data_IF_055384072992
#
_entry.id   IF_055384072992
#
_cell.length_a   1.000
_cell.length_b   1.000
_cell.length_c   1.000
_cell.angle_alpha   90.00
_cell.angle_beta   90.00
_cell.angle_gamma   90.00
#
_symmetry.space_group_name_H-M   'P 1'
#
loop_
_entity.id
_entity.type
_entity.pdbx_description
1 polymer ?
#
# COMPACT_ATOMS: atom_id res chain seq x y z
N UNK A 1 -59.36 -23.44 14.95
CA UNK A 1 -58.01 -23.04 13.77
C UNK A 1 -59.04 -21.80 13.02
N UNK A 2 -58.19 -21.12 12.88
CA UNK A 2 -56.71 -20.76 12.80
C UNK A 2 -56.48 -19.30 13.62
N UNK A 3 -55.41 -19.39 14.02
CA UNK A 3 -54.54 -18.28 15.02
C UNK A 3 -53.94 -16.94 14.35
N UNK A 4 -54.21 -16.19 14.66
CA UNK A 4 -53.73 -14.70 13.98
C UNK A 4 -51.95 -14.49 14.76
N UNK A 5 -51.24 -14.62 13.76
CA UNK A 5 -50.03 -14.86 14.39
C UNK A 5 -49.74 -13.00 14.44
N UNK A 6 -49.31 -12.41 15.21
CA UNK A 6 -49.03 -11.09 15.51
C UNK A 6 -47.89 -10.45 14.75
N UNK A 7 -47.74 -9.86 13.96
CA UNK A 7 -46.19 -9.60 13.74
C UNK A 7 -45.28 -8.73 15.25
N UNK A 8 -44.86 -9.06 15.73
CA UNK A 8 -43.32 -8.28 16.96
C UNK A 8 -43.26 -7.05 15.62
N UNK A 9 -43.27 -6.17 15.96
CA UNK A 9 -42.17 -5.43 15.70
C UNK A 9 -40.92 -5.15 16.50
N UNK A 10 -39.57 -5.11 15.94
CA UNK A 10 -38.57 -5.51 16.34
C UNK A 10 -38.42 -3.75 17.56
N UNK A 11 -38.36 -4.65 18.71
CA UNK A 11 -37.99 -3.34 19.79
C UNK A 11 -36.71 -2.40 19.35
N UNK A 12 -37.38 -1.42 19.26
CA UNK A 12 -36.14 -0.16 18.95
C UNK A 12 -35.51 0.15 20.42
N UNK A 13 -34.38 -0.38 20.62
CA UNK A 13 -33.61 0.07 21.89
C UNK A 13 -32.80 0.78 21.97
N UNK A 14 -32.97 1.83 20.77
CA UNK A 14 -32.38 3.26 20.84
C UNK A 14 -32.38 3.84 22.30
N UNK A 15 -31.54 3.25 23.69
CA UNK A 15 -30.84 4.23 24.62
C UNK A 15 -29.57 4.81 23.85
N UNK A 16 -29.61 5.63 22.75
CA UNK A 16 -28.81 6.63 22.72
C UNK A 16 -27.33 7.02 23.73
N UNK A 17 -26.61 5.27 24.42
CA UNK A 17 -25.70 5.68 25.13
C UNK A 17 -24.84 6.70 24.70
N UNK A 18 -24.58 8.00 25.43
CA UNK A 18 -23.92 9.41 25.44
C UNK A 18 -22.67 8.80 25.08
N UNK A 19 -21.61 9.35 24.14
CA UNK A 19 -20.34 9.20 24.07
C UNK A 19 -19.37 9.05 24.64
N UNK A 20 -18.83 8.32 25.32
CA UNK A 20 -17.53 8.60 26.26
C UNK A 20 -17.29 9.66 25.82
N UNK A 21 -16.60 10.63 27.23
CA UNK A 21 -16.41 11.76 27.67
C UNK A 21 -14.49 11.65 26.90
N UNK A 22 -14.32 11.03 26.84
CA UNK A 22 -12.65 10.84 26.45
C UNK A 22 -12.85 11.19 24.59
N UNK A 23 -14.04 10.28 24.07
CA UNK A 23 -14.30 10.46 22.71
C UNK A 23 -14.99 11.84 22.28
N UNK A 24 -15.97 12.71 23.59
CA UNK A 24 -16.06 13.78 22.98
C UNK A 24 -14.61 15.21 22.51
N UNK A 25 -13.72 14.88 23.87
CA UNK A 25 -12.74 16.25 23.38
C UNK A 25 -11.87 15.56 22.02
N UNK A 26 -12.17 14.80 21.11
CA UNK A 26 -12.19 14.45 19.70
C UNK A 26 -12.31 15.47 18.58
N UNK A 27 -13.22 15.93 19.02
CA UNK A 27 -14.08 17.15 18.14
C UNK A 27 -12.93 18.61 18.38
N UNK A 28 -12.33 18.81 19.45
CA UNK A 28 -11.64 19.99 19.66
C UNK A 28 -10.38 19.72 19.12
N UNK A 29 -9.51 18.36 19.20
CA UNK A 29 -8.47 18.44 18.54
C UNK A 29 -8.28 18.18 17.06
N UNK A 30 -9.63 18.42 16.37
CA UNK A 30 -9.56 18.14 14.66
C UNK A 30 -9.26 19.45 14.40
N UNK A 31 -8.86 20.94 15.08
CA UNK A 31 -7.88 21.89 14.69
C UNK A 31 -7.35 22.61 15.61
N UNK A 32 -6.79 21.58 16.49
CA UNK A 32 -5.93 21.86 17.49
C UNK A 32 -4.24 21.03 17.01
N UNK A 33 -3.17 21.66 17.72
CA UNK A 33 -1.98 21.31 16.86
C UNK A 33 -1.14 20.67 17.99
N UNK A 34 -2.02 20.18 19.41
CA UNK A 34 -1.44 18.71 20.25
C UNK A 34 -1.91 17.49 19.25
N UNK A 35 -0.94 16.81 20.07
CA UNK A 35 -0.84 15.30 19.56
C UNK A 35 -2.26 14.81 20.24
N UNK A 36 -3.06 14.15 19.14
CA UNK A 36 -4.10 13.11 18.69
C UNK A 36 -3.89 12.15 19.45
N UNK A 37 -2.68 11.41 19.54
CA UNK A 37 -2.68 9.81 19.43
C UNK A 37 -3.16 9.42 20.78
N UNK A 38 -2.53 10.16 22.16
CA UNK A 38 -3.23 9.15 23.33
C UNK A 38 -4.59 9.55 23.45
N UNK A 39 -5.68 10.73 23.70
CA UNK A 39 -6.91 10.90 23.05
C UNK A 39 -7.44 10.10 22.52
N UNK A 40 -7.39 9.78 21.10
CA UNK A 40 -7.88 8.52 19.88
C UNK A 40 -8.06 7.57 20.70
N UNK A 41 -6.15 6.94 21.44
CA UNK A 41 -6.08 5.57 21.74
C UNK A 41 -7.59 5.22 23.57
N UNK A 42 -7.10 6.50 24.09
CA UNK A 42 -8.31 6.27 25.44
C UNK A 42 -9.51 6.46 24.85
N UNK A 43 -10.34 6.89 23.75
CA UNK A 43 -11.76 6.62 23.39
C UNK A 43 -11.84 5.59 22.86
N UNK A 44 -10.89 4.84 22.04
CA UNK A 44 -10.81 3.16 21.40
C UNK A 44 -10.84 2.50 22.86
N UNK A 45 -10.06 2.77 23.86
CA UNK A 45 -10.27 2.01 24.94
C UNK A 45 -11.59 2.08 25.92
N UNK A 46 -12.56 2.66 25.18
CA UNK A 46 -13.78 3.16 26.23
C UNK A 46 -14.62 2.63 25.10
N UNK A 47 -14.79 2.58 23.47
CA UNK A 47 -15.66 1.96 23.15
C UNK A 47 -15.81 0.44 22.98
N UNK A 48 -17.16 -0.29 22.73
CA UNK A 48 -17.31 -1.60 22.40
C UNK A 48 -16.16 -2.12 21.31
N UNK A 49 -16.08 -3.54 21.51
CA UNK A 49 -15.62 -4.18 20.41
C UNK A 49 -16.78 -4.45 19.02
N UNK A 50 -16.04 -3.99 18.00
CA UNK A 50 -16.71 -3.99 16.34
C UNK A 50 -17.58 -2.55 16.64
N UNK A 51 -17.41 -1.60 17.23
CA UNK A 51 -18.17 -0.41 17.10
C UNK A 51 -17.39 -0.12 15.93
N UNK A 52 -17.91 1.75 15.90
CA UNK A 52 -17.63 2.90 14.87
C UNK A 52 -16.82 3.92 15.76
N UNK A 53 -15.61 4.33 15.99
CA UNK A 53 -15.18 5.72 16.13
C UNK A 53 -15.36 6.35 14.86
N UNK A 54 -16.25 7.54 15.10
CA UNK A 54 -16.78 8.64 14.14
C UNK A 54 -15.63 9.78 14.62
N UNK A 55 -15.10 10.27 13.85
CA UNK A 55 -14.08 11.60 13.66
C UNK A 55 -14.62 12.89 13.04
N UNK A 56 -15.31 13.71 13.50
CA UNK A 56 -15.13 14.69 12.89
C UNK A 56 -13.88 15.16 11.54
N UNK A 57 -14.62 15.64 10.38
CA UNK A 57 -13.37 16.58 9.38
C UNK A 57 -12.58 17.37 10.36
N UNK A 58 -11.12 17.24 10.04
CA UNK A 58 -10.14 17.90 10.52
C UNK A 58 -8.74 17.04 10.70
N UNK A 59 -7.54 17.80 10.88
CA UNK A 59 -6.42 17.47 10.82
C UNK A 59 -6.21 16.90 12.47
N UNK A 60 -5.88 15.86 12.91
CA UNK A 60 -5.70 15.25 14.04
C UNK A 60 -4.05 14.67 13.95
N UNK A 61 -2.76 15.22 14.84
CA UNK A 61 -1.64 15.87 14.45
C UNK A 61 -1.32 14.36 15.71
N UNK A 62 -0.66 13.24 14.76
CA UNK A 62 0.59 12.29 15.37
C UNK A 62 1.54 12.82 15.87
N UNK A 63 2.16 12.69 17.10
CA UNK A 63 3.29 12.90 17.53
C UNK A 63 4.34 11.77 18.16
N UNK A 64 3.16 11.08 18.46
CA UNK A 64 3.41 9.75 19.22
C UNK A 64 2.46 8.83 18.26
N UNK A 65 2.71 7.71 18.48
CA UNK A 65 2.60 6.35 17.37
C UNK A 65 0.97 5.98 17.82
N UNK A 66 0.04 6.12 17.16
CA UNK A 66 -1.02 5.34 17.22
C UNK A 66 -1.27 4.33 17.20
N UNK A 67 -1.67 3.47 18.42
CA UNK A 67 -1.86 1.82 18.45
C UNK A 67 -3.04 1.73 19.04
N UNK A 68 -3.35 0.76 17.36
CA UNK A 68 -5.25 0.23 16.83
C UNK A 68 -4.84 -0.87 18.20
N UNK A 69 -5.57 -1.51 18.92
CA UNK A 69 -5.49 -2.71 19.67
C UNK A 69 -6.66 -3.13 20.30
N UNK A 70 -7.97 -2.67 19.86
CA UNK A 70 -9.11 -3.27 19.46
C UNK A 70 -9.66 -3.08 18.16
N UNK A 71 -10.56 -4.08 17.92
CA UNK A 71 -11.81 -4.57 16.42
C UNK A 71 -12.62 -3.47 16.48
N UNK A 72 -12.61 -2.29 15.63
CA UNK A 72 -13.08 -1.26 15.71
C UNK A 72 -13.10 -0.68 14.24
N UNK A 73 -14.61 0.03 13.17
CA UNK A 73 -13.91 1.00 12.67
C UNK A 73 -13.71 2.29 13.09
N UNK A 74 -12.72 3.19 11.89
CA UNK A 74 -12.45 4.64 12.26
C UNK A 74 -12.42 4.87 10.79
N UNK A 75 -13.83 5.82 10.83
CA UNK A 75 -14.14 6.54 9.92
C UNK A 75 -14.55 8.26 10.27
N UNK A 76 -14.60 8.92 8.80
CA UNK A 76 -14.84 10.48 9.23
C UNK A 76 -16.51 10.37 9.67
N UNK A 77 -16.95 11.29 10.37
CA UNK A 77 -18.08 11.80 10.66
C UNK A 77 -18.35 12.72 9.41
N UNK A 78 -19.41 11.95 8.48
CA UNK A 78 -19.57 13.20 7.31
C UNK A 78 -20.93 13.11 7.50
N UNK A 79 -21.44 14.44 8.10
CA UNK A 79 -22.89 15.10 7.94
C UNK A 79 -23.67 15.30 6.41
N UNK A 80 -22.51 15.54 5.74
CA UNK A 80 -22.75 15.33 4.21
C UNK A 80 -22.68 13.82 3.74
N UNK A 81 -23.05 13.37 2.24
CA UNK A 81 -22.90 11.74 2.20
C UNK A 81 -21.36 11.52 1.57
N UNK A 82 -20.44 10.80 2.58
CA UNK A 82 -19.09 10.56 2.66
C UNK A 82 -18.43 11.65 1.30
N UNK A 83 -18.03 12.29 0.73
CA UNK A 83 -17.08 12.50 0.04
C UNK A 83 -15.77 11.49 0.80
N UNK A 84 -15.00 10.91 -0.40
CA UNK A 84 -14.19 9.54 -0.26
C UNK A 84 -13.18 10.25 -0.18
N UNK A 85 -12.42 10.26 0.61
CA UNK A 85 -11.21 10.81 1.18
C UNK A 85 -9.95 10.12 -0.37
N UNK A 86 -10.78 9.31 -0.86
CA UNK A 86 -9.45 8.98 -2.14
C UNK A 86 -9.64 9.62 -3.19
N UNK A 87 -10.01 10.90 -3.42
CA UNK A 87 -10.32 11.57 -4.65
C UNK A 87 -9.05 12.86 -4.50
N UNK A 88 -7.96 12.34 -3.96
CA UNK A 88 -6.94 13.13 -3.83
C UNK A 88 -6.53 14.77 -2.89
N UNK A 89 -8.08 14.74 -2.50
CA UNK A 89 -8.95 15.70 -1.20
C UNK A 89 -8.69 15.16 -0.26
N UNK A 90 -7.73 16.14 0.48
CA UNK A 90 -8.04 15.12 2.21
C UNK A 90 -8.93 16.94 3.02
N UNK A 91 -9.79 17.33 1.90
CA UNK A 91 -11.01 18.31 2.58
C UNK A 91 -12.31 17.72 3.03
N UNK A 92 -12.67 17.55 4.14
CA UNK A 92 -13.77 17.15 4.73
C UNK A 92 -13.66 15.71 4.83
N UNK A 93 -12.26 15.47 5.29
CA UNK A 93 -11.80 14.30 6.09
C UNK A 93 -11.46 14.57 7.52
N UNK A 94 -11.45 13.27 8.19
CA UNK A 94 -10.48 13.04 9.30
C UNK A 94 -9.11 12.46 8.80
N UNK A 95 -8.21 13.73 8.89
CA UNK A 95 -6.84 13.24 8.75
C UNK A 95 -5.85 13.44 9.83
N UNK A 96 -5.26 12.02 9.75
CA UNK A 96 -4.00 11.38 10.33
C UNK A 96 -2.64 12.30 10.03
N UNK A 97 -2.56 13.31 10.49
CA UNK A 97 -1.40 14.15 10.62
C UNK A 97 0.19 13.80 10.80
N UNK A 98 0.88 12.93 10.17
CA UNK A 98 2.09 12.51 11.19
C UNK A 98 3.52 13.48 11.04
N UNK A 99 3.12 13.77 12.05
CA UNK A 99 4.32 15.01 12.34
C UNK A 99 6.02 13.99 13.06
N UNK A 100 6.76 14.96 13.08
CA UNK A 100 7.73 14.46 13.47
C UNK A 100 7.66 13.79 15.06
N UNK A 101 8.27 12.38 15.31
CA UNK A 101 7.77 11.85 16.53
C UNK A 101 9.21 11.81 16.55
N UNK A 102 9.60 11.66 18.44
CA UNK A 102 10.68 11.90 18.70
C UNK A 102 11.41 9.98 18.19
N UNK A 103 12.78 10.33 18.48
CA UNK A 103 13.19 9.07 18.33
C UNK A 103 13.23 7.83 19.44
N UNK A 104 13.34 8.07 20.44
CA UNK A 104 12.46 7.18 21.73
C UNK A 104 11.06 6.25 21.18
N UNK A 105 10.30 6.87 20.34
CA UNK A 105 9.02 6.00 20.04
C UNK A 105 10.06 4.48 19.80
N UNK A 106 9.85 3.54 20.01
CA UNK A 106 10.30 2.57 20.39
C UNK A 106 11.07 2.39 18.86
N UNK A 107 11.99 0.87 18.80
CA UNK A 107 12.73 0.36 17.28
C UNK A 107 11.46 -0.39 16.72
N UNK A 108 11.84 0.26 15.30
CA UNK A 108 10.83 -0.73 14.65
C UNK A 108 9.42 -0.10 14.54
N UNK A 109 8.74 0.31 14.69
CA UNK A 109 7.37 1.28 14.82
C UNK A 109 6.99 2.12 13.86
N UNK A 110 5.17 2.19 13.44
CA UNK A 110 5.62 2.71 12.18
C UNK A 110 4.46 4.08 13.20
N UNK A 111 4.00 4.88 12.27
CA UNK A 111 3.32 5.98 13.40
C UNK A 111 1.79 5.26 13.28
N UNK A 112 0.98 4.62 12.25
CA UNK A 112 0.28 3.81 13.28
C UNK A 112 -0.13 2.38 13.23
N UNK A 113 -0.25 1.93 14.12
CA UNK A 113 -0.28 0.22 14.66
C UNK A 113 -1.13 -0.43 14.60
N UNK A 114 -1.56 -0.97 13.75
CA UNK A 114 -3.06 -1.82 13.45
C UNK A 114 -2.74 -2.91 14.25
N UNK A 115 -2.85 -3.30 15.38
CA UNK A 115 -2.65 -4.44 16.24
C UNK A 115 -3.93 -5.88 16.41
N UNK A 116 -5.27 -5.06 16.24
CA UNK A 116 -6.59 -5.88 16.18
C UNK A 116 -6.62 -6.56 15.30
N UNK A 117 -7.34 -7.69 14.89
CA UNK A 117 -8.11 -7.99 13.99
C UNK A 117 -9.34 -6.78 13.90
N UNK A 118 -9.80 -7.09 12.08
CA UNK A 118 -11.21 -6.72 12.23
C UNK A 118 -11.28 -5.38 12.17
N UNK A 119 -9.95 -4.78 12.14
CA UNK A 119 -9.94 -3.12 12.08
C UNK A 119 -10.13 -2.36 10.56
N UNK A 120 -11.03 -1.98 11.03
CA UNK A 120 -11.56 -0.74 9.44
C UNK A 120 -11.13 0.30 9.45
N UNK A 121 -10.51 1.32 8.52
CA UNK A 121 -10.57 2.54 8.19
C UNK A 121 -10.67 3.03 6.50
N UNK A 122 -12.24 3.75 7.16
CA UNK A 122 -12.83 4.19 6.26
C UNK A 122 -12.60 5.98 5.75
N UNK A 123 -12.62 6.20 4.55
CA UNK A 123 -13.15 7.31 4.52
C UNK A 123 -12.13 8.13 5.63
N UNK A 124 -10.94 7.93 5.49
CA UNK A 124 -9.50 9.23 6.33
C UNK A 124 -8.68 9.07 5.80
N UNK A 125 -7.73 10.18 6.03
CA UNK A 125 -6.90 10.79 5.35
C UNK A 125 -5.21 10.43 5.73
N UNK A 126 -4.37 9.60 5.57
CA UNK A 126 -3.00 9.69 6.21
C UNK A 126 -2.03 10.54 5.92
N UNK A 127 -1.74 11.67 6.19
CA UNK A 127 -0.80 12.45 5.79
C UNK A 127 0.40 12.81 6.28
N UNK A 128 1.45 12.81 5.99
CA UNK A 128 2.87 13.64 6.33
C UNK A 128 3.02 14.53 6.20
N UNK A 129 3.20 15.47 7.34
CA UNK A 129 3.36 16.43 7.79
C UNK A 129 4.53 18.09 6.80
N UNK A 130 3.90 18.56 6.19
CA UNK A 130 5.17 19.63 5.86
C UNK A 130 5.74 20.22 6.73
N UNK A 131 5.55 20.23 8.09
CA UNK A 131 6.29 20.62 9.32
C UNK A 131 8.00 19.85 9.69
N UNK A 132 7.77 18.67 8.85
CA UNK A 132 8.71 17.92 8.91
C UNK A 132 10.07 18.01 8.39
N UNK A 133 10.52 18.66 9.32
CA UNK A 133 12.45 19.21 8.50
C UNK A 133 13.19 18.02 8.00
N UNK A 134 13.60 18.35 6.98
CA UNK A 134 14.88 17.68 6.10
C UNK A 134 15.88 16.93 6.64
N UNK A 135 16.38 17.38 7.77
CA UNK A 135 17.17 16.41 8.95
C UNK A 135 16.55 15.54 9.29
N UNK A 136 14.91 15.81 10.11
CA UNK A 136 14.47 14.66 10.68
C UNK A 136 14.43 13.43 9.61
N UNK A 137 13.69 13.75 8.37
CA UNK A 137 13.48 12.76 7.44
C UNK A 137 15.10 12.11 7.04
N UNK A 138 15.75 12.69 6.92
CA UNK A 138 17.08 11.88 6.37
C UNK A 138 17.57 11.03 7.87
N UNK A 139 17.28 11.34 8.83
CA UNK A 139 17.65 10.88 9.63
C UNK A 139 17.26 9.46 10.52
N UNK A 140 15.48 9.62 10.34
CA UNK A 140 14.83 8.68 10.19
C UNK A 140 15.03 7.83 9.33
N UNK A 141 15.35 8.02 7.78
CA UNK A 141 15.18 7.06 6.66
C UNK A 141 15.96 6.78 6.30
N UNK A 142 17.31 6.91 6.82
CA UNK A 142 19.00 6.78 6.78
C UNK A 142 19.41 5.59 7.69
N UNK A 143 18.51 5.55 8.93
CA UNK A 143 18.76 4.28 9.67
C UNK A 143 17.66 3.62 9.64
N UNK A 144 18.29 2.40 9.58
CA UNK A 144 17.52 0.56 9.86
C UNK A 144 16.42 0.84 10.89
N UNK A 145 16.61 0.95 12.39
CA UNK A 145 16.04 0.87 13.64
C UNK A 145 15.16 1.72 13.10
N UNK A 146 15.15 2.95 12.62
CA UNK A 146 14.11 3.90 13.09
C UNK A 146 13.16 4.43 11.80
N UNK A 147 13.88 3.64 10.48
CA UNK A 147 13.40 3.51 9.45
C UNK A 147 11.89 3.51 8.93
N UNK A 148 11.34 2.40 9.68
CA UNK A 148 9.72 2.21 9.47
C UNK A 148 9.16 3.48 10.01
N UNK A 149 9.24 4.71 11.45
CA UNK A 149 8.99 5.86 11.39
C UNK A 149 8.84 6.83 10.27
N UNK A 150 9.31 6.40 9.07
CA UNK A 150 9.44 7.19 8.34
C UNK A 150 7.89 6.96 7.40
N UNK A 151 7.14 5.49 7.32
CA UNK A 151 6.44 5.14 6.70
C UNK A 151 4.84 5.91 7.03
N UNK A 152 3.55 5.10 6.96
CA UNK A 152 2.59 5.33 7.20
C UNK A 152 1.73 4.71 8.10
N UNK A 153 1.35 3.22 7.54
CA UNK A 153 0.37 2.59 8.67
C UNK A 153 1.08 0.89 8.40
N UNK A 154 1.08 0.51 9.62
CA UNK A 154 1.64 -1.00 10.20
C UNK A 154 0.45 -1.74 10.46
N UNK A 155 0.03 -3.16 9.34
CA UNK A 155 -1.00 -3.66 10.08
C UNK A 155 -0.17 -5.43 10.63
N UNK A 156 -1.06 -5.63 11.61
CA UNK A 156 -0.44 -7.16 11.89
C UNK A 156 -1.82 -7.63 12.31
N UNK A 157 -3.24 -7.08 12.60
CA UNK A 157 -4.18 -8.09 12.56
C UNK A 157 -4.83 -8.61 11.16
N UNK A 158 -5.43 -9.66 11.26
CA UNK A 158 -6.07 -10.32 10.23
C UNK A 158 -7.37 -9.46 10.16
N UNK A 159 -8.28 -9.57 8.88
CA UNK A 159 -9.31 -8.78 8.48
C UNK A 159 -9.67 -7.60 8.63
N UNK A 160 -7.91 -6.62 8.44
CA UNK A 160 -8.20 -5.31 8.23
C UNK A 160 -9.04 -5.07 6.77
N UNK A 161 -9.62 -3.50 7.14
CA UNK A 161 -9.82 -2.97 5.45
C UNK A 161 -9.39 -1.50 5.47
N UNK A 162 -9.23 -1.35 4.30
CA UNK A 162 -8.39 0.28 4.16
C UNK A 162 -9.49 0.59 2.69
N UNK A 163 -10.33 1.37 2.92
CA UNK A 163 -11.78 1.73 2.29
C UNK A 163 -11.77 3.54 1.89
N UNK A 164 -11.74 3.48 0.99
CA UNK A 164 -12.37 5.17 0.28
C UNK A 164 -11.41 6.09 1.32
N UNK A 165 -10.03 5.84 1.26
CA UNK A 165 -8.83 6.48 2.22
C UNK A 165 -7.83 7.00 1.16
N UNK A 166 -7.13 8.05 1.70
CA UNK A 166 -6.03 8.46 0.92
C UNK A 166 -4.58 8.34 2.46
N UNK A 167 -3.49 8.12 1.90
CA UNK A 167 -1.85 7.81 2.09
C UNK A 167 -1.26 8.14 1.29
N UNK A 168 -0.17 9.59 1.44
CA UNK A 168 0.22 10.74 1.08
C UNK A 168 1.55 11.01 1.71
N UNK A 169 2.54 11.59 1.40
CA UNK A 169 3.76 12.25 1.66
C UNK A 169 4.34 11.77 2.95
N UNK A 170 4.50 10.24 3.25
CA UNK A 170 5.04 9.39 3.77
C UNK A 170 6.83 9.78 3.25
N UNK A 171 7.74 10.04 4.69
CA UNK A 171 9.00 9.98 3.78
C UNK A 171 9.76 8.95 3.13
N UNK A 172 9.73 7.83 3.87
CA UNK A 172 10.46 6.31 3.28
C UNK A 172 9.42 5.54 3.96
N UNK A 173 10.04 3.85 3.26
CA UNK A 173 9.53 2.92 4.22
C UNK A 173 8.76 2.03 3.48
N UNK A 174 7.66 2.19 4.11
CA UNK A 174 6.16 2.37 3.16
C UNK A 174 4.76 2.48 3.68
N UNK A 175 3.83 3.22 2.75
CA UNK A 175 2.45 3.92 2.97
C UNK A 175 1.88 3.26 3.95
N UNK A 176 1.83 1.97 3.44
CA UNK A 176 1.09 0.97 4.12
C UNK A 176 1.83 -0.75 3.88
N UNK A 177 1.89 -1.00 5.42
CA UNK A 177 2.48 -2.38 5.40
C UNK A 177 1.85 -3.51 6.06
N UNK A 178 1.58 -4.68 5.48
CA UNK A 178 0.85 -5.62 5.66
C UNK A 178 1.65 -6.86 6.17
N UNK A 179 1.92 -7.08 7.42
CA UNK A 179 3.16 -7.80 8.19
C UNK A 179 2.67 -9.65 7.60
N UNK A 180 3.94 -10.65 7.68
CA UNK A 180 3.38 -11.71 7.76
C UNK A 180 2.56 -12.16 8.55
N UNK A 181 1.84 -13.42 8.04
CA UNK A 181 0.34 -13.74 8.59
C UNK A 181 -0.83 -13.43 8.80
N UNK A 182 -1.04 -12.12 8.27
CA UNK A 182 -1.80 -11.35 8.30
C UNK A 182 -2.78 -11.75 7.14
N UNK A 183 -4.48 -12.11 7.73
CA UNK A 183 -5.48 -13.03 6.88
C UNK A 183 -6.21 -11.99 6.25
N UNK A 184 -6.97 -12.17 4.78
CA UNK A 184 -7.86 -11.55 4.46
C UNK A 184 -7.53 -9.73 4.31
N UNK A 185 -6.51 -9.38 4.09
CA UNK A 185 -6.32 -7.80 4.04
C UNK A 185 -7.61 -7.13 3.39
N UNK A 186 -7.69 -6.10 3.14
CA UNK A 186 -8.54 -4.85 1.99
C UNK A 186 -8.04 -4.52 1.87
N UNK A 187 -7.85 -3.90 0.57
CA UNK A 187 -7.40 -2.60 0.26
C UNK A 187 -8.73 -1.82 -0.84
N UNK A 188 -9.16 -1.16 -0.66
CA UNK A 188 -10.42 -0.76 -1.76
C UNK A 188 -10.49 0.54 -1.89
N UNK A 189 -10.41 0.97 -2.58
CA UNK A 189 -11.22 2.21 -3.81
C UNK A 189 -10.53 3.53 -2.90
N UNK A 190 -9.10 3.35 -2.95
CA UNK A 190 -8.18 4.13 -1.96
C UNK A 190 -6.92 4.97 -2.91
N UNK A 191 -6.55 6.24 -2.86
CA UNK A 191 -5.40 6.68 -3.00
C UNK A 191 -4.65 6.88 -2.59
N UNK A 192 -2.84 5.66 -3.01
CA UNK A 192 -1.77 6.06 -2.33
C UNK A 192 -0.54 6.90 -3.20
N UNK A 193 -0.42 7.68 -2.64
CA UNK A 193 0.85 8.39 -2.55
C UNK A 193 0.46 9.87 -3.47
N UNK A 194 1.75 10.83 -3.94
CA UNK A 194 2.79 10.59 -3.73
C UNK A 194 3.57 10.39 -2.21
N UNK A 195 4.60 9.59 -2.35
CA UNK A 195 5.31 8.95 -1.25
C UNK A 195 7.14 8.79 -1.66
N UNK A 196 7.48 9.53 -0.84
CA UNK A 196 9.39 9.50 -0.96
C UNK A 196 9.68 10.10 -1.90
N UNK A 197 11.11 9.95 -2.07
CA UNK A 197 11.94 11.08 -3.21
C UNK A 197 12.65 9.83 -3.41
N UNK A 198 12.90 9.69 -5.01
CA UNK A 198 13.49 9.21 -5.69
C UNK A 198 14.85 8.86 -5.71
N UNK A 199 15.29 10.16 -6.07
CA UNK A 199 16.33 11.26 -6.52
C UNK A 199 17.46 11.40 -5.09
N UNK A 200 16.73 10.84 -3.64
CA UNK A 200 17.33 11.07 -2.97
C UNK A 200 17.71 9.53 -1.76
N UNK A 201 19.02 9.51 -1.73
CA UNK A 201 19.38 8.13 -1.41
C UNK A 201 18.23 7.44 -0.08
N UNK A 202 17.85 6.52 -0.11
CA UNK A 202 17.00 5.84 0.73
C UNK A 202 16.25 6.34 1.49
N UNK A 203 15.53 7.79 1.00
CA UNK A 203 14.19 8.42 0.61
C UNK A 203 13.18 8.03 0.08
N UNK A 204 13.16 6.37 -0.51
CA UNK A 204 12.41 6.02 -0.63
C UNK A 204 10.98 5.48 -0.28
N UNK A 205 10.03 5.38 -0.34
CA UNK A 205 8.94 4.90 -0.07
C UNK A 205 8.29 3.72 -1.36
N UNK A 206 8.18 2.41 -0.88
CA UNK A 206 6.61 1.81 -1.87
C UNK A 206 5.46 2.31 -1.07
N UNK A 207 4.57 2.23 -2.03
CA UNK A 207 2.99 2.22 -1.60
C UNK A 207 2.25 1.41 -0.49
N UNK A 208 2.07 0.51 -1.34
CA UNK A 208 1.72 -0.93 -0.16
C UNK A 208 2.41 -2.24 -0.34
N UNK A 209 3.23 -2.42 0.79
CA UNK A 209 3.71 -3.34 1.38
C UNK A 209 3.53 -4.73 1.64
N UNK A 210 2.99 -5.66 1.32
CA UNK A 210 2.15 -7.19 1.88
C UNK A 210 3.30 -8.12 1.69
N UNK A 211 3.83 -8.63 2.89
CA UNK A 211 5.13 -9.20 3.32
C UNK A 211 4.64 -10.86 2.72
N UNK A 212 3.37 -11.27 3.69
CA UNK A 212 2.95 -12.51 3.34
C UNK A 212 1.65 -12.86 4.04
N UNK A 213 0.73 -13.15 2.77
CA UNK A 213 -0.74 -12.81 3.26
C UNK A 213 -1.39 -14.11 2.44
N UNK A 214 -3.01 -14.46 2.90
CA UNK A 214 -3.92 -15.29 2.40
C UNK A 214 -5.39 -14.35 2.23
N UNK A 215 -5.97 -14.54 0.97
CA UNK A 215 -6.93 -13.57 0.87
C UNK A 215 -7.18 -11.87 0.73
N UNK A 216 -5.79 -11.57 0.20
CA UNK A 216 -5.80 -10.34 0.41
C UNK A 216 -6.55 -9.98 -1.01
N UNK A 217 -7.49 -8.46 -0.73
CA UNK A 217 -7.76 -7.94 -1.43
C UNK A 217 -7.29 -6.25 -1.88
N UNK A 218 -6.62 -6.29 -3.26
CA UNK A 218 -6.29 -4.79 -3.91
C UNK A 218 -7.25 -4.59 -4.67
N UNK A 219 -7.85 -3.92 -4.71
CA UNK A 219 -8.94 -3.42 -5.62
C UNK A 219 -9.16 -1.89 -5.71
N UNK A 220 -9.67 -1.70 -6.89
CA UNK A 220 -9.52 -0.19 -7.60
C UNK A 220 -9.07 1.09 -6.61
N UNK A 221 -8.04 0.60 -6.80
CA UNK A 221 -7.14 1.75 -5.76
C UNK A 221 -6.27 2.56 -7.00
N UNK A 222 -5.98 4.17 -6.87
CA UNK A 222 -4.59 4.67 -7.43
C UNK A 222 -3.42 4.54 -6.77
N UNK A 223 -2.45 4.43 -7.09
CA UNK A 223 -1.18 4.28 -6.58
C UNK A 223 -0.46 5.58 -7.61
N UNK A 224 0.14 6.27 -6.78
CA UNK A 224 0.52 7.79 -7.47
C UNK A 224 2.32 7.63 -6.95
N UNK A 225 3.02 8.08 -8.05
CA UNK A 225 4.28 8.29 -7.40
C UNK A 225 5.02 7.85 -6.25
N UNK A 226 4.64 6.49 -5.89
CA UNK A 226 5.33 6.15 -5.25
C UNK A 226 7.00 5.70 -5.34
N UNK A 227 7.88 5.79 -4.50
CA UNK A 227 9.04 5.95 -5.24
C UNK A 227 10.13 4.58 -5.34
N UNK A 228 9.74 3.41 -4.52
CA UNK A 228 10.16 2.28 -4.17
C UNK A 228 9.80 1.75 -5.45
N UNK A 229 8.66 1.22 -4.62
CA UNK A 229 8.05 0.16 -5.35
C UNK A 229 6.41 0.19 -5.10
N UNK A 230 5.67 0.72 -6.26
CA UNK A 230 3.73 1.01 -5.65
C UNK A 230 3.15 0.48 -5.03
N UNK A 231 3.25 -1.06 -5.57
CA UNK A 231 2.40 -2.37 -4.56
C UNK A 231 3.11 -3.69 -4.74
N UNK A 232 3.91 -3.84 -3.95
CA UNK A 232 4.73 -5.25 -3.90
C UNK A 232 4.56 -6.37 -2.53
N UNK A 233 4.65 -7.73 -2.92
CA UNK A 233 4.27 -8.69 -2.95
C UNK A 233 5.55 -9.80 -2.36
N UNK A 234 5.45 -10.14 -1.02
CA UNK A 234 6.66 -11.18 -0.87
C UNK A 234 5.93 -12.56 -0.82
N UNK A 235 4.37 -12.49 -0.97
CA UNK A 235 3.61 -13.99 -1.00
C UNK A 235 2.57 -13.41 -0.81
N UNK A 236 1.57 -14.44 -1.52
CA UNK A 236 -0.38 -14.11 -1.10
C UNK A 236 -0.56 -15.07 -1.94
N UNK A 237 -1.55 -16.17 -1.07
CA UNK A 237 -2.70 -16.97 -1.29
C UNK A 237 -3.87 -16.68 -1.81
N UNK A 238 -4.83 -17.01 -2.46
CA UNK A 238 -5.83 -17.09 -3.13
C UNK A 238 -6.58 -15.51 -2.73
N UNK A 239 -5.08 -14.54 -3.11
CA UNK A 239 -5.50 -13.40 -3.08
C UNK A 239 -6.13 -12.63 -4.58
N UNK A 240 -6.34 -11.32 -4.40
CA UNK A 240 -7.04 -10.55 -5.67
C UNK A 240 -6.18 -9.43 -5.42
N UNK A 241 -5.79 -8.62 -6.64
CA UNK A 241 -4.92 -7.54 -7.44
C UNK A 241 -5.83 -6.97 -8.51
N UNK A 242 -6.99 -6.04 -8.31
CA UNK A 242 -7.77 -6.04 -9.72
C UNK A 242 -8.52 -4.82 -9.75
N UNK A 243 -8.29 -4.00 -10.97
CA UNK A 243 -8.98 -3.00 -11.46
C UNK A 243 -7.71 -1.74 -10.24
N UNK A 244 -6.57 -1.80 -10.26
CA UNK A 244 -5.84 -0.72 -10.11
C UNK A 244 -5.27 0.14 -11.20
N UNK A 245 -5.30 1.45 -10.86
CA UNK A 245 -4.47 2.06 -11.67
C UNK A 245 -3.50 2.27 -11.04
N UNK A 246 -1.94 2.56 -12.02
CA UNK A 246 -0.50 2.98 -11.43
C UNK A 246 -0.41 4.36 -12.21
N UNK A 247 0.08 5.21 -11.67
CA UNK A 247 0.44 6.54 -12.62
C UNK A 247 1.64 7.12 -11.97
N UNK A 248 2.79 7.39 -12.63
CA UNK A 248 3.42 8.40 -12.80
C UNK A 248 3.38 9.63 -13.07
N UNK A 249 3.91 10.79 -12.74
CA UNK A 249 4.32 12.29 -12.99
C UNK A 249 6.00 12.17 -13.60
N UNK A 250 6.13 12.96 -14.58
CA UNK A 250 7.27 12.86 -15.22
C UNK A 250 8.57 13.48 -14.44
N UNK A 251 8.77 13.80 -13.04
CA UNK A 251 9.15 14.14 -12.40
C UNK A 251 10.37 12.94 -12.01
N UNK A 252 11.73 13.16 -12.09
CA UNK A 252 12.53 11.78 -12.10
C UNK A 252 12.68 11.75 -10.34
N UNK A 253 12.40 12.47 -9.41
CA UNK A 253 12.39 12.86 -8.05
C UNK A 253 10.88 11.91 -7.94
N UNK A 254 9.97 11.54 -8.29
CA UNK A 254 8.77 10.83 -8.34
C UNK A 254 9.08 9.49 -8.73
N UNK A 255 9.76 9.20 -9.66
CA UNK A 255 10.02 7.71 -10.33
C UNK A 255 10.07 6.37 -9.17
N UNK A 256 9.87 5.04 -9.84
CA UNK A 256 9.93 4.02 -9.28
C UNK A 256 10.83 2.92 -9.49
N UNK A 257 11.47 1.99 -8.69
CA UNK A 257 11.95 0.39 -9.16
C UNK A 257 10.67 -0.10 -9.72
N UNK A 258 9.79 -0.30 -9.63
CA UNK A 258 8.53 -1.07 -10.23
C UNK A 258 7.47 -0.62 -9.60
N UNK A 259 6.23 -0.84 -10.32
CA UNK A 259 4.71 -0.31 -9.89
C UNK A 259 4.24 -1.99 -9.39
N UNK A 260 4.54 -3.06 -9.94
CA UNK A 260 3.75 -3.96 -8.86
C UNK A 260 4.66 -5.02 -9.18
N UNK A 261 5.44 -5.63 -8.43
CA UNK A 261 6.30 -6.71 -7.52
C UNK A 261 5.59 -7.98 -7.40
N UNK A 262 5.41 -8.94 -7.47
CA UNK A 262 5.06 -10.18 -6.99
C UNK A 262 6.52 -10.50 -6.80
N UNK A 263 6.93 -10.82 -5.41
CA UNK A 263 8.49 -10.99 -4.98
C UNK A 263 8.37 -12.10 -3.62
N UNK A 264 9.90 -12.32 -3.56
CA UNK A 264 10.08 -13.02 -1.95
C UNK A 264 11.41 -12.34 -1.17
N UNK A 265 10.75 -11.66 0.01
CA UNK A 265 11.87 -11.64 0.60
C UNK A 265 12.38 -12.63 1.47
N UNK A 266 13.82 -12.85 2.36
CA UNK A 266 14.25 -13.98 2.86
C UNK A 266 13.22 -14.50 3.71
N UNK A 267 12.33 -13.94 4.43
CA UNK A 267 11.47 -14.44 5.37
C UNK A 267 9.94 -14.36 5.33
N UNK A 268 9.91 -14.77 3.65
CA UNK A 268 8.26 -14.92 2.86
C UNK A 268 8.39 -16.09 1.89
N UNK A 269 6.85 -17.00 1.52
CA UNK A 269 6.64 -17.33 1.03
C UNK A 269 6.91 -17.62 -0.04
N UNK A 270 6.97 -16.85 -1.23
CA UNK A 270 6.85 -16.24 -2.53
C UNK A 270 5.87 -17.31 -3.20
N UNK A 271 4.52 -17.40 -2.29
CA UNK A 271 3.56 -18.49 -2.86
C UNK A 271 2.64 -17.40 -3.29
N UNK A 272 2.32 -17.50 -4.67
CA UNK A 272 1.46 -16.66 -5.41
C UNK A 272 -0.31 -18.10 -5.77
N UNK A 273 -0.01 -19.16 -5.38
CA UNK A 273 -0.95 -20.20 -5.36
C UNK A 273 -2.43 -19.36 -5.15
N UNK A 274 -3.36 -20.08 -6.41
CA UNK A 274 -4.81 -19.66 -6.64
C UNK A 274 -4.99 -17.82 -6.43
N UNK A 275 -3.88 -17.12 -6.79
CA UNK A 275 -3.94 -15.46 -6.56
C UNK A 275 -4.00 -15.25 -8.14
N UNK A 276 -4.93 -13.98 -8.44
CA UNK A 276 -4.93 -13.24 -9.59
C UNK A 276 -4.92 -11.91 -9.51
N UNK A 277 -4.27 -11.46 -10.32
CA UNK A 277 -3.32 -10.15 -10.76
C UNK A 277 -3.73 -9.58 -11.77
N UNK A 278 -5.07 -9.12 -12.30
CA UNK A 278 -5.83 -8.60 -13.15
C UNK A 278 -6.44 -7.25 -13.61
N UNK A 279 -6.48 -6.68 -14.57
CA UNK A 279 -7.28 -5.79 -15.01
C UNK A 279 -6.32 -4.40 -14.75
N UNK A 280 -5.28 -4.64 -14.01
CA UNK A 280 -4.74 -3.05 -13.69
C UNK A 280 -3.76 -2.87 -14.55
N UNK A 281 -3.86 -0.77 -14.75
CA UNK A 281 -3.39 -0.48 -15.48
C UNK A 281 -2.38 0.64 -15.17
N UNK A 282 -1.50 0.19 -15.69
CA UNK A 282 0.22 1.14 -15.22
C UNK A 282 0.15 2.06 -16.24
N UNK A 283 0.54 3.02 -16.31
CA UNK A 283 0.68 4.31 -17.14
C UNK A 283 2.61 4.71 -16.28
N UNK A 284 3.61 5.01 -16.70
CA UNK A 284 4.94 4.82 -16.31
C UNK A 284 5.13 6.32 -16.23
N UNK A 285 4.53 7.21 -16.88
CA UNK A 285 4.38 8.16 -17.79
C UNK A 285 5.29 8.21 -19.42
N UNK A 286 5.28 9.47 -20.02
CA UNK A 286 5.68 9.18 -21.68
C UNK A 286 7.13 9.67 -20.86
N UNK A 287 7.82 9.95 -19.91
CA UNK A 287 8.98 10.46 -19.64
C UNK A 287 9.64 9.03 -18.99
N UNK A 288 9.15 7.47 -19.01
CA UNK A 288 9.26 6.49 -18.36
C UNK A 288 10.16 6.29 -16.99
N UNK A 289 9.32 7.12 -15.59
CA UNK A 289 9.49 6.87 -14.37
C UNK A 289 9.38 5.83 -13.97
N UNK A 290 8.86 4.58 -14.09
CA UNK A 290 9.44 3.72 -13.83
C UNK A 290 10.48 2.42 -14.36
N UNK A 291 11.41 1.85 -13.33
CA UNK A 291 11.86 0.33 -14.10
C UNK A 291 11.03 -0.43 -14.60
N UNK A 292 10.18 -1.31 -13.98
CA UNK A 292 9.56 -2.53 -13.89
C UNK A 292 8.33 -1.97 -14.16
N UNK A 293 7.32 -1.98 -15.24
CA UNK A 293 5.47 -2.02 -14.99
C UNK A 293 5.41 -3.09 -14.04
N UNK A 294 5.44 -4.84 -14.52
CA UNK A 294 5.29 -5.54 -13.47
C UNK A 294 6.64 -6.35 -13.84
N UNK A 295 7.22 -6.39 -12.29
CA UNK A 295 7.92 -7.52 -11.96
C UNK A 295 7.62 -8.51 -11.09
N UNK A 296 8.06 -9.70 -12.14
CA UNK A 296 8.39 -11.15 -10.68
C UNK A 296 9.36 -11.48 -10.92
N UNK A 297 9.48 -12.10 -9.60
CA UNK A 297 10.95 -12.26 -8.87
C UNK A 297 11.28 -11.33 -8.45
N UNK A 298 12.80 -11.79 -8.18
CA UNK A 298 13.39 -10.40 -7.40
C UNK A 298 15.27 -10.36 -8.23
N UNK A 299 15.25 -10.78 -8.85
CA UNK A 299 16.71 -11.41 -9.38
C UNK A 299 17.59 -9.35 -9.66
N UNK A 300 16.69 -8.57 -10.53
CA UNK A 300 17.57 -7.10 -10.27
C UNK A 300 18.55 -6.85 -8.92
N UNK A 301 17.22 -7.33 -7.92
CA UNK A 301 18.49 -6.86 -6.32
C UNK A 301 18.68 -8.08 -6.15
N UNK A 302 18.14 -9.67 -5.91
CA UNK A 302 18.68 -10.94 -5.18
C UNK A 302 18.09 -11.75 -5.43
N UNK A 303 18.48 -13.35 -5.55
CA UNK A 303 17.53 -14.75 -5.80
C UNK A 303 16.30 -14.40 -4.81
N UNK A 304 15.12 -14.49 -5.59
CA UNK A 304 13.86 -14.46 -4.63
C UNK A 304 13.10 -15.69 -5.01
N UNK A 305 11.96 -16.55 -4.26
CA UNK A 305 11.53 -17.46 -4.18
C UNK A 305 10.17 -17.05 -5.15
N UNK A 306 9.39 -17.25 -6.48
CA UNK A 306 8.18 -16.57 -6.61
C UNK A 306 7.93 -18.00 -7.46
N UNK A 307 6.39 -18.24 -7.06
CA UNK A 307 5.75 -19.65 -7.88
C UNK A 307 4.24 -19.38 -7.35
N UNK A 308 3.55 -19.92 -8.96
CA UNK A 308 1.95 -19.89 -8.40
C UNK A 308 1.53 -18.64 -9.24
N UNK A 309 0.15 -19.05 -8.85
CA UNK A 309 -0.97 -17.12 -9.33
C UNK A 309 -0.95 -17.56 -10.79
N UNK A 310 -1.72 -15.97 -11.17
CA UNK A 310 -2.43 -16.00 -12.70
C UNK A 310 -1.95 -14.46 -12.78
N UNK A 311 -1.29 -13.83 -13.47
CA UNK A 311 -1.29 -12.49 -13.75
C UNK A 311 -1.52 -12.52 -15.51
N UNK A 312 -2.71 -11.24 -15.52
CA UNK A 312 -3.25 -11.54 -16.75
C UNK A 312 -4.47 -10.22 -17.11
N UNK A 313 -4.43 -9.97 -18.36
CA UNK A 313 -5.05 -8.83 -18.61
C UNK A 313 -4.44 -7.68 -17.99
N UNK A 314 -3.79 -7.35 -17.79
CA UNK A 314 -3.16 -6.08 -17.27
C UNK A 314 -2.94 -5.30 -18.19
N UNK A 315 -2.74 -3.46 -18.39
CA UNK A 315 -2.43 -2.79 -19.21
C UNK A 315 -0.79 -2.25 -18.90
N UNK A 316 0.18 -2.49 -19.46
CA UNK A 316 1.40 -1.30 -19.38
C UNK A 316 2.10 -0.80 -20.19
N UNK A 317 1.74 0.43 -19.97
CA UNK A 317 2.73 1.55 -20.93
C UNK A 317 3.71 2.23 -20.51
N UNK A 318 4.43 3.10 -21.78
CA UNK A 318 5.73 3.96 -21.06
C UNK A 318 6.65 3.07 -20.20
N UNK A 319 6.65 2.01 -19.70
CA UNK A 319 7.73 1.41 -18.43
C UNK A 319 9.41 1.05 -18.90
N UNK A 320 10.32 1.18 -18.25
CA UNK A 320 11.70 1.21 -18.74
C UNK A 320 11.85 -0.09 -19.23
N UNK A 321 11.09 -1.24 -18.47
CA UNK A 321 10.90 -2.86 -18.93
C UNK A 321 9.27 -3.18 -18.40
N UNK A 322 8.73 -3.35 -19.74
CA UNK A 322 7.26 -3.48 -19.28
C UNK A 322 6.78 -4.61 -18.62
N UNK A 323 7.25 -5.95 -18.97
CA UNK A 323 6.78 -7.04 -17.88
C UNK A 323 8.25 -7.75 -18.05
N UNK A 324 9.01 -8.13 -16.87
CA UNK A 324 10.00 -9.03 -16.34
C UNK A 324 9.38 -10.04 -15.66
N UNK A 325 9.85 -11.11 -15.85
CA UNK A 325 9.55 -12.39 -15.43
C UNK A 325 11.18 -13.28 -15.13
N UNK A 326 12.24 -13.02 -13.79
CA UNK A 326 13.03 -13.44 -13.89
C UNK A 326 12.85 -14.88 -12.63
N UNK A 327 14.04 -15.76 -12.67
CA UNK A 327 14.07 -16.90 -12.08
C UNK A 327 13.08 -17.47 -11.25
N UNK A 328 11.53 -17.37 -11.61
CA UNK A 328 10.67 -18.18 -11.41
C UNK A 328 10.84 -19.52 -10.55
N UNK A 329 10.55 -20.16 -9.28
CA UNK A 329 10.36 -21.39 -8.72
C UNK A 329 9.80 -22.41 -9.08
N UNK A 330 8.58 -22.56 -9.28
CA UNK A 330 7.75 -23.08 -10.03
C UNK A 330 6.61 -22.59 -10.74
N UNK A 331 5.57 -23.31 -11.07
CA UNK A 331 4.51 -22.63 -12.82
C UNK A 331 3.72 -21.23 -12.24
N UNK A 332 3.82 -20.95 -13.13
CA UNK A 332 2.61 -19.45 -13.44
C UNK A 332 2.31 -19.15 -14.44
N UNK A 333 1.18 -18.47 -14.57
CA UNK A 333 0.54 -18.36 -15.62
C UNK A 333 0.39 -16.63 -16.14
N UNK A 334 1.03 -16.61 -17.58
CA UNK A 334 1.25 -14.93 -17.83
C UNK A 334 0.11 -14.81 -19.13
N UNK A 335 -1.01 -13.98 -18.99
CA UNK A 335 -1.66 -14.19 -20.49
C UNK A 335 -2.00 -12.97 -20.20
N UNK A 336 -2.45 -12.54 -21.86
CA UNK A 336 -3.64 -11.54 -22.39
C UNK A 336 -3.12 -10.47 -21.96
N UNK A 337 -1.77 -10.05 -21.05
CA UNK A 337 -1.21 -8.76 -21.02
C UNK A 337 -0.41 -7.75 -21.96
N UNK A 338 -1.01 -6.47 -22.20
CA UNK A 338 -0.72 -5.73 -22.97
C UNK A 338 0.12 -4.64 -22.88
N UNK A 339 1.43 -4.59 -23.58
CA UNK A 339 2.71 -3.95 -23.47
C UNK A 339 2.60 -2.97 -24.63
N UNK A 340 2.53 -1.88 -24.38
CA UNK A 340 3.07 -0.46 -24.96
C UNK A 340 3.70 0.28 -24.89
N UNK A 341 4.64 0.92 -25.66
CA UNK A 341 5.54 2.06 -26.11
C UNK A 341 6.83 1.45 -24.48
N UNK A 342 6.98 0.54 -24.25
CA UNK A 342 8.12 -0.31 -23.18
C UNK A 342 9.26 -0.26 -23.78
N UNK A 343 10.40 -0.75 -23.24
CA UNK A 343 11.76 -1.30 -23.55
C UNK A 343 12.46 0.02 -24.29
N UNK A 344 13.32 -0.27 -24.88
CA UNK A 344 14.45 1.00 -25.20
C UNK A 344 15.63 1.40 -24.50
N UNK A 345 16.42 2.18 -24.65
CA UNK A 345 17.70 2.61 -24.18
C UNK A 345 17.27 2.98 -22.91
N UNK A 346 17.88 2.27 -22.25
CA UNK A 346 18.40 2.99 -19.93
C UNK A 346 19.43 2.99 -19.77
N UNK A 347 19.33 3.32 -18.68
CA UNK A 347 20.63 2.99 -17.56
C UNK A 347 19.96 2.47 -16.49
N UNK A 348 20.95 0.96 -16.25
CA UNK A 348 20.38 0.25 -14.75
C UNK A 348 21.68 0.09 -14.21
N UNK A 349 22.06 -0.47 -13.20
CA UNK A 349 22.97 -0.45 -12.13
C UNK A 349 24.14 -1.52 -13.06
N UNK A 350 23.78 -2.13 -14.48
CA UNK A 350 24.49 -2.95 -15.22
C UNK A 350 25.15 -2.02 -16.58
N UNK A 351 25.02 -0.91 -16.34
CA UNK A 351 25.36 0.32 -17.58
C UNK A 351 24.17 0.96 -18.48
N UNK A 352 24.11 0.93 -19.58
CA UNK A 352 23.42 1.79 -20.55
C UNK A 352 23.13 0.36 -21.58
N UNK A 353 22.01 -0.08 -21.57
CA UNK A 353 21.34 -1.15 -22.39
C UNK A 353 20.11 -0.84 -23.14
N UNK A 354 19.89 -1.35 -24.46
CA UNK A 354 18.83 -1.56 -24.29
C UNK A 354 17.54 -2.77 -23.98
N UNK A 355 16.67 -2.58 -23.32
CA UNK A 355 15.84 -2.85 -22.57
C UNK A 355 14.47 -3.34 -23.33
N UNK A 356 14.28 -5.12 -23.32
CA UNK A 356 12.57 -5.28 -24.57
C UNK A 356 11.72 -4.89 -23.82
N UNK A 357 10.52 -5.20 -24.28
CA UNK A 357 9.10 -4.68 -23.18
C UNK A 357 8.93 -5.44 -22.51
N UNK A 358 8.95 -6.42 -22.82
CA UNK A 358 9.05 -7.87 -22.32
C UNK A 358 10.04 -9.01 -22.41
N UNK A 359 10.57 -9.34 -20.77
CA UNK A 359 11.34 -10.56 -20.78
C UNK A 359 10.66 -11.74 -20.25
N UNK A 360 11.30 -12.55 -20.38
CA UNK A 360 11.29 -13.75 -19.64
C UNK A 360 12.66 -14.38 -19.58
N UNK A 361 13.48 -14.60 -18.26
CA UNK A 361 14.72 -15.27 -18.49
C UNK A 361 14.69 -16.35 -18.55
N UNK A 362 15.80 -17.12 -18.83
CA UNK A 362 16.49 -18.32 -19.69
C UNK A 362 15.84 -19.22 -18.10
N UNK A 363 15.84 -19.23 -17.26
CA UNK A 363 15.57 -20.08 -16.09
C UNK A 363 14.13 -20.34 -15.95
N UNK A 364 13.03 -19.36 -16.56
CA UNK A 364 11.86 -19.14 -16.38
C UNK A 364 10.69 -19.86 -17.45
N UNK A 365 11.25 -19.67 -18.83
CA UNK A 365 10.91 -20.32 -19.67
C UNK A 365 10.05 -21.82 -19.69
N UNK A 366 9.94 -22.12 -19.02
CA UNK A 366 10.00 -23.91 -18.80
C UNK A 366 8.73 -24.07 -17.40
N UNK A 367 8.80 -22.68 -16.94
CA UNK A 367 7.68 -22.54 -15.44
C UNK A 367 6.78 -21.52 -15.74
N UNK A 368 6.87 -20.80 -17.10
CA UNK A 368 5.58 -19.86 -17.85
C UNK A 368 5.26 -20.82 -18.58
N UNK A 369 3.77 -20.78 -18.23
CA UNK A 369 2.55 -20.23 -19.60
C UNK A 369 1.58 -19.34 -19.63
N UNK A 370 2.70 -18.96 -20.95
CA UNK A 370 2.21 -17.51 -21.66
C UNK A 370 1.71 -17.75 -23.04
N UNK A 371 1.13 -16.34 -23.26
CA UNK A 371 0.61 -16.24 -24.74
C UNK A 371 1.24 -15.26 -25.86
N UNK A 372 2.31 -14.63 -24.61
CA UNK A 372 3.12 -13.77 -25.33
C UNK A 372 3.95 -13.93 -26.54
N UNK A 373 3.94 -13.57 -27.29
CA UNK A 373 4.51 -14.17 -28.57
C UNK A 373 6.07 -13.15 -28.51
N UNK A 374 5.92 -11.94 -28.11
CA UNK A 374 7.34 -10.96 -28.64
C UNK A 374 8.01 -10.76 -27.15
N UNK A 375 8.92 -11.80 -26.68
CA UNK A 375 9.33 -11.08 -25.06
C UNK A 375 10.98 -11.72 -25.63
N UNK A 376 12.07 -11.41 -25.36
CA UNK A 376 13.50 -11.66 -24.25
C UNK A 376 13.50 -12.56 -23.62
N UNK A 377 14.42 -13.10 -23.87
CA UNK A 377 15.06 -13.71 -22.95
C UNK A 377 16.43 -13.81 -22.37
N UNK A 378 16.36 -12.53 -21.29
CA UNK A 378 17.71 -12.15 -20.81
C UNK A 378 18.08 -12.62 -19.04
N UNK A 379 18.79 -12.75 -18.73
CA UNK A 379 18.84 -12.55 -17.11
C UNK A 379 19.10 -11.08 -17.05
N UNK A 380 18.23 -10.45 -16.12
CA UNK A 380 18.72 -8.96 -15.08
C UNK A 380 18.87 -8.92 -13.96
N UNK A 381 19.82 -9.84 -13.48
CA UNK A 381 20.58 -10.07 -12.26
C UNK A 381 21.63 -8.61 -12.33
N UNK A 382 21.23 -8.47 -10.97
CA UNK A 382 21.86 -7.29 -10.46
C UNK A 382 21.57 -6.08 -11.26
N UNK A 383 20.75 -5.62 -12.20
CA UNK A 383 20.90 -4.88 -13.48
C UNK A 383 19.32 -3.80 -13.03
N UNK A 384 19.36 -3.11 -11.70
CA UNK A 384 18.19 -2.44 -11.13
C UNK A 384 17.61 -1.31 -12.36
N UNK A 385 16.85 -0.83 -12.50
CA UNK A 385 16.72 0.23 -13.90
C UNK A 385 16.40 1.27 -13.21
N UNK A 386 16.79 2.40 -13.30
CA UNK A 386 16.02 3.72 -12.65
C UNK A 386 17.29 4.10 -11.52
N UNK A 387 17.89 3.51 -11.25
CA UNK A 387 19.32 4.17 -10.42
C UNK A 387 20.01 4.78 -10.85
N UNK A 388 19.87 5.92 -10.09
CA UNK A 388 20.92 7.39 -10.72
C UNK A 388 22.55 6.59 -11.13
N UNK A 389 22.81 7.26 -11.88
CA UNK A 389 24.47 6.82 -12.65
C UNK A 389 25.55 7.12 -11.69
#
# INVERSE_FOLDING_TARGET
MISAVGCAQPADNSTAKSLPRECLKLRELAYAQDDASPPIVACISQLPDYSTLRLPPGNYHLRTPLIVSRPIAIETDASQPAVACSKGESAGCAVFVLDEMPKQSAQGVMPIEIMAPNVTLRAVAVVGSNARSLDWQKQVCLTDSTRSLGGGIRVRGSGFRLEDALIRNVSCYSALEIVVSAKHPSVLNSTIGPNGTHDVHQMWADGVTIHDSSGAYVKNNEFLDNTDVQLVFGGCRNCIVEGNTFHHSAAFAHASFAELMLHAWPNTSGDFTGSIISLNNIDCNKARRCGYGIMIGGEPWYPARTFGGIVSNNRITNALLGLNVDRLTGPMTITGNVIMRSGGSANSDCGRKTWPAANISPSSLKLVRTDIIEFASMSTSKCILLRQP
#
